data_IF_458097370457
#
_entry.id   IF_458097370457
#
_cell.length_a   1.000
_cell.length_b   1.000
_cell.length_c   1.000
_cell.angle_alpha   90.00
_cell.angle_beta   90.00
_cell.angle_gamma   90.00
#
_symmetry.space_group_name_H-M   'P 1'
#
loop_
_entity.id
_entity.type
_entity.pdbx_description
1 polymer ?
#
# COMPACT_ATOMS: atom_id res chain seq x y z
N UNK A 1 -11.79 9.65 -11.04
CA UNK A 1 -10.34 10.64 -10.90
C UNK A 1 -10.15 9.17 -9.89
N UNK A 2 -8.62 9.32 -10.33
CA UNK A 2 -7.72 8.34 -9.41
C UNK A 2 -7.15 8.74 -8.74
N UNK A 3 -6.10 8.12 -7.60
CA UNK A 3 -5.24 8.81 -6.70
C UNK A 3 -4.07 9.91 -7.39
N UNK A 4 -3.76 8.76 -8.81
CA UNK A 4 -2.32 9.22 -9.12
C UNK A 4 -2.57 10.82 -9.74
N UNK A 5 -3.74 11.05 -10.40
CA UNK A 5 -3.97 12.48 -11.13
C UNK A 5 -3.58 13.48 -9.65
N UNK A 6 -3.60 13.43 -8.73
CA UNK A 6 -3.53 14.20 -7.52
C UNK A 6 -1.88 14.10 -6.81
N UNK A 7 -1.54 13.22 -7.98
CA UNK A 7 0.14 13.02 -6.84
C UNK A 7 0.97 13.90 -7.43
N UNK A 8 2.77 14.52 -6.45
CA UNK A 8 2.90 15.76 -7.18
C UNK A 8 3.71 14.82 -8.31
N UNK A 9 4.64 16.13 -8.98
CA UNK A 9 5.18 14.97 -10.29
C UNK A 9 6.13 14.15 -9.96
N UNK A 10 7.12 14.66 -8.91
CA UNK A 10 8.31 13.39 -8.58
C UNK A 10 7.61 12.12 -8.57
N UNK A 11 6.40 11.72 -7.92
CA UNK A 11 5.89 10.91 -7.22
C UNK A 11 5.00 10.15 -8.13
N UNK A 12 4.22 11.03 -9.22
CA UNK A 12 4.16 10.06 -10.28
C UNK A 12 5.15 9.61 -11.22
N UNK A 13 6.24 10.76 -11.52
CA UNK A 13 7.15 10.28 -12.19
C UNK A 13 8.25 8.52 -11.93
N UNK A 14 8.00 8.24 -10.37
CA UNK A 14 8.09 7.37 -9.59
C UNK A 14 7.25 6.34 -10.08
N UNK A 15 5.49 6.33 -10.37
CA UNK A 15 4.66 5.44 -10.51
C UNK A 15 4.70 5.29 -12.05
N UNK A 16 4.90 6.23 -12.61
CA UNK A 16 5.20 5.42 -13.71
C UNK A 16 6.25 4.75 -14.51
N UNK A 17 7.30 4.72 -13.73
CA UNK A 17 8.74 3.86 -14.03
C UNK A 17 8.12 2.30 -13.08
N UNK A 18 7.43 2.42 -12.16
CA UNK A 18 7.13 1.00 -11.71
C UNK A 18 6.10 0.55 -12.02
N UNK A 19 4.98 1.21 -13.15
CA UNK A 19 4.44 0.28 -13.34
C UNK A 19 4.68 -0.23 -14.90
N UNK A 20 5.79 0.60 -15.48
CA UNK A 20 6.48 0.03 -16.28
C UNK A 20 7.53 -1.03 -16.48
N UNK A 21 8.06 -1.14 -15.09
CA UNK A 21 8.53 -2.36 -15.00
C UNK A 21 7.55 -3.64 -14.17
N UNK A 22 6.67 -3.09 -13.67
CA UNK A 22 5.75 -4.29 -12.86
C UNK A 22 4.52 -5.15 -13.93
N UNK A 23 4.25 -4.28 -15.18
CA UNK A 23 3.01 -4.96 -15.83
C UNK A 23 3.47 -6.24 -16.43
N UNK A 24 4.58 -6.62 -16.83
CA UNK A 24 4.63 -7.74 -17.56
C UNK A 24 5.04 -8.64 -16.20
N UNK A 25 5.03 -8.17 -14.89
CA UNK A 25 5.40 -8.89 -13.96
C UNK A 25 3.92 -9.89 -13.47
N UNK A 26 4.28 -10.76 -12.79
CA UNK A 26 2.74 -11.30 -12.02
C UNK A 26 2.99 -10.86 -10.41
N UNK A 27 1.97 -11.03 -9.95
CA UNK A 27 1.39 -10.11 -8.72
C UNK A 27 2.31 -10.58 -7.07
N UNK A 28 2.72 -12.05 -7.49
CA UNK A 28 4.07 -12.09 -6.68
C UNK A 28 5.40 -11.32 -6.04
N UNK A 29 5.54 -11.45 -7.80
CA UNK A 29 6.85 -10.90 -7.73
C UNK A 29 6.01 -9.01 -7.70
N UNK A 30 5.24 -8.40 -8.13
CA UNK A 30 4.78 -6.88 -8.02
C UNK A 30 4.72 -6.83 -6.44
N UNK A 31 4.20 -7.64 -5.71
CA UNK A 31 4.46 -7.43 -4.23
C UNK A 31 5.18 -7.32 -3.76
N UNK A 32 6.21 -8.44 -4.09
CA UNK A 32 8.01 -7.98 -3.18
C UNK A 32 8.46 -6.74 -3.63
N UNK A 33 8.14 -6.47 -4.44
CA UNK A 33 8.57 -5.11 -5.56
C UNK A 33 8.65 -3.97 -4.31
N UNK A 34 6.82 -3.69 -4.44
CA UNK A 34 6.06 -2.74 -3.82
C UNK A 34 6.76 -2.57 -2.08
N UNK A 35 6.84 -4.15 -1.48
CA UNK A 35 6.74 -4.29 -0.26
C UNK A 35 8.59 -3.98 0.07
N UNK A 36 9.38 -4.05 -1.09
CA UNK A 36 10.97 -3.63 -1.10
C UNK A 36 11.05 -2.13 -0.98
N UNK A 37 10.00 -1.47 -2.19
CA UNK A 37 10.29 -0.18 -1.80
C UNK A 37 10.24 0.45 -0.30
N UNK A 38 8.82 0.27 0.42
CA UNK A 38 8.77 0.22 1.92
C UNK A 38 10.20 0.06 1.98
N UNK A 39 10.55 -0.73 2.33
CA UNK A 39 11.94 -1.17 3.54
C UNK A 39 13.39 -0.23 2.32
N UNK A 40 13.05 0.35 1.43
CA UNK A 40 14.07 1.35 0.71
C UNK A 40 14.23 2.66 0.89
N UNK A 41 12.85 3.11 1.46
CA UNK A 41 12.28 4.40 2.30
C UNK A 41 12.49 4.26 3.20
N UNK A 42 12.36 3.18 3.86
CA UNK A 42 12.77 3.48 5.60
C UNK A 42 14.29 3.37 6.28
N UNK A 43 14.77 2.88 4.91
CA UNK A 43 16.33 2.55 5.18
C UNK A 43 16.89 3.77 4.60
N UNK A 44 16.43 4.71 3.50
CA UNK A 44 16.69 6.21 3.04
C UNK A 44 17.24 7.13 3.90
N UNK A 45 16.40 7.41 5.30
CA UNK A 45 16.41 8.23 5.53
C UNK A 45 16.26 7.62 7.69
N UNK A 46 17.50 8.39 8.07
CA UNK A 46 17.10 8.60 9.56
C UNK A 46 16.18 9.78 9.96
N UNK A 47 15.17 9.94 9.31
CA UNK A 47 14.51 10.58 9.99
C UNK A 47 13.14 10.14 11.46
N UNK A 48 13.01 11.42 12.14
CA UNK A 48 12.14 11.20 13.47
C UNK A 48 11.27 11.02 13.60
N UNK A 49 10.81 10.66 11.73
CA UNK A 49 9.07 10.69 12.15
C UNK A 49 8.51 9.87 10.30
N UNK A 50 8.76 8.48 10.96
CA UNK A 50 8.57 7.16 9.90
C UNK A 50 7.14 7.13 9.30
N UNK A 51 6.25 7.97 10.27
CA UNK A 51 4.62 7.72 9.42
C UNK A 51 4.26 8.33 7.72
N UNK A 52 5.00 9.77 7.69
CA UNK A 52 5.36 10.30 6.47
C UNK A 52 5.73 9.54 5.06
N UNK A 53 7.05 8.83 4.96
CA UNK A 53 7.55 8.13 4.81
C UNK A 53 6.34 6.76 4.29
N UNK A 54 5.73 6.07 5.05
CA UNK A 54 4.84 5.11 4.86
C UNK A 54 3.54 5.55 4.13
N UNK A 55 3.39 6.79 4.59
CA UNK A 55 2.03 7.35 3.89
C UNK A 55 2.40 7.72 2.57
N UNK A 56 3.34 8.01 2.00
CA UNK A 56 4.21 8.49 0.79
C UNK A 56 3.97 7.29 0.02
N UNK A 57 4.52 5.95 0.85
CA UNK A 57 4.57 4.48 0.00
C UNK A 57 3.24 4.17 0.01
N UNK A 58 1.99 3.99 0.92
CA UNK A 58 1.13 3.84 0.58
C UNK A 58 0.22 4.47 -0.52
N UNK A 59 0.39 5.65 -0.93
CA UNK A 59 0.11 6.53 -1.90
C UNK A 59 0.76 6.08 -2.91
N UNK A 60 1.72 5.39 -3.50
CA UNK A 60 2.91 4.86 -4.36
C UNK A 60 2.45 3.75 -4.77
N UNK A 61 1.92 2.98 -3.73
CA UNK A 61 1.40 1.61 -4.40
C UNK A 61 -0.21 1.57 -4.57
N UNK A 62 -0.76 2.44 -4.00
CA UNK A 62 -2.50 2.25 -4.58
C UNK A 62 -2.29 3.02 -6.22
N UNK A 63 -1.67 4.07 -6.17
CA UNK A 63 -1.45 4.76 -7.54
C UNK A 63 -1.32 3.99 -8.79
N UNK A 64 -0.06 2.68 -8.38
CA UNK A 64 0.81 2.06 -9.02
C UNK A 64 -0.32 0.92 -9.28
N UNK A 65 -1.07 0.39 -8.36
CA UNK A 65 -2.25 -0.89 -8.40
C UNK A 65 -3.36 -0.01 -9.19
N UNK A 66 -3.83 1.14 -9.43
CA UNK A 66 -4.97 1.84 -9.99
C UNK A 66 -4.47 1.72 -11.67
N UNK A 67 -3.11 1.67 -12.12
CA UNK A 67 -2.58 0.84 -13.71
C UNK A 67 -2.48 -0.50 -13.92
N UNK A 68 -2.27 -1.12 -12.35
CA UNK A 68 -2.19 -3.20 -12.98
C UNK A 68 -3.45 -3.24 -12.72
N UNK A 69 -4.39 -3.07 -12.50
CA UNK A 69 -5.92 -3.51 -12.61
C UNK A 69 -5.60 -4.37 -11.53
N UNK A 70 -6.14 -4.35 -10.07
CA UNK A 70 -6.05 -5.09 -8.74
C UNK A 70 -6.58 -6.25 -9.32
N UNK A 71 -6.38 -7.83 -8.46
CA UNK A 71 -7.18 -9.16 -8.52
C UNK A 71 -6.72 -9.51 -7.38
N UNK A 72 -8.46 -9.17 -6.89
CA UNK A 72 -8.57 -9.61 -5.45
C UNK A 72 -8.61 -10.98 -5.01
N UNK A 73 -8.29 -11.72 -6.43
CA UNK A 73 -8.19 -13.22 -6.10
C UNK A 73 -6.91 -13.79 -5.48
N UNK A 74 -6.14 -12.72 -6.31
CA UNK A 74 -4.46 -13.26 -5.50
C UNK A 74 -4.21 -12.85 -3.80
N UNK A 75 -3.78 -13.07 -3.43
CA UNK A 75 -3.46 -13.18 -2.08
C UNK A 75 -2.51 -11.99 -1.39
N UNK A 76 -1.81 -11.87 -2.45
CA UNK A 76 -0.73 -10.38 -2.49
C UNK A 76 -1.41 -9.18 -2.76
N UNK A 77 -1.76 -9.73 -4.03
CA UNK A 77 -2.89 -8.04 -4.64
C UNK A 77 -4.24 -7.76 -3.09
N UNK A 78 -4.59 -8.86 -2.25
CA UNK A 78 -5.50 -8.42 -1.47
C UNK A 78 -4.63 -8.30 -0.60
N UNK A 79 -3.67 -8.40 -0.30
CA UNK A 79 -2.79 -7.78 0.86
C UNK A 79 -2.48 -6.59 1.00
N UNK A 80 -2.33 -5.77 -0.33
CA UNK A 80 -1.90 -4.59 -0.95
C UNK A 80 -3.73 -3.69 -1.17
N UNK A 81 -4.42 -4.55 -1.26
CA UNK A 81 -6.05 -3.58 -1.14
C UNK A 81 -6.12 -3.36 0.43
N UNK A 82 -6.03 -4.38 0.97
CA UNK A 82 -6.56 -4.03 2.24
C UNK A 82 -5.40 -2.77 2.94
N UNK A 83 -4.50 -2.32 2.66
CA UNK A 83 -3.36 -1.10 3.12
C UNK A 83 -4.20 0.44 1.91
N UNK A 84 -4.92 -0.19 0.96
CA UNK A 84 -4.63 1.18 -0.22
C UNK A 84 -5.63 2.19 0.62
N UNK A 85 -4.83 3.64 -0.02
CA UNK A 85 -6.14 4.77 0.07
C UNK A 85 -7.25 4.29 -1.03
N UNK A 86 -7.79 3.58 -1.68
CA UNK A 86 -8.79 3.16 -1.94
C UNK A 86 -9.77 2.18 -0.90
N UNK A 87 -11.18 3.34 -1.12
CA UNK A 87 -11.64 2.55 0.25
C UNK A 87 -12.44 1.24 -0.47
N UNK A 88 -13.15 1.38 -1.69
CA UNK A 88 -13.65 0.29 -2.09
C UNK A 88 -12.84 -1.17 -1.95
N UNK A 89 -11.54 -0.76 -2.53
CA UNK A 89 -10.26 -1.95 -2.48
C UNK A 89 -10.35 -2.65 -1.49
N UNK A 90 -9.99 -1.43 0.16
CA UNK A 90 -9.75 -1.77 1.26
C UNK A 90 -10.75 -2.47 2.09
N UNK A 91 -12.20 -1.89 1.37
CA UNK A 91 -13.48 -2.44 1.92
C UNK A 91 -13.89 -4.17 1.32
N UNK A 92 -13.24 -4.02 0.36
CA UNK A 92 -13.87 -5.25 -0.47
C UNK A 92 -12.65 -6.25 -0.10
N UNK A 93 -11.04 -6.21 0.28
CA UNK A 93 -10.37 -6.86 0.95
C UNK A 93 -10.23 -7.25 1.83
N UNK A 94 -10.47 -6.28 3.42
CA UNK A 94 -11.29 -6.99 4.43
C UNK A 94 -12.36 -7.81 4.36
N UNK A 95 -13.32 -7.33 3.68
CA UNK A 95 -14.46 -8.53 3.78
C UNK A 95 -14.15 -9.39 3.24
N UNK A 96 -13.01 -9.85 2.52
CA UNK A 96 -12.54 -11.38 2.45
C UNK A 96 -12.13 -12.05 3.17
N UNK A 97 -10.79 -11.02 3.90
CA UNK A 97 -10.31 -11.77 5.14
C UNK A 97 -11.39 -11.65 5.85
N UNK A 98 -12.16 -11.03 6.35
CA UNK A 98 -13.06 -11.29 7.28
C UNK A 98 -13.71 -13.11 7.25
N UNK A 99 -13.86 -13.28 6.31
CA UNK A 99 -14.64 -14.23 5.27
C UNK A 99 -13.97 -15.28 5.77
N UNK A 100 -12.85 -15.64 5.10
CA UNK A 100 -11.45 -16.60 5.14
C UNK A 100 -10.49 -16.09 5.99
N UNK A 101 -9.85 -16.50 6.97
CA UNK A 101 -9.18 -15.68 8.07
C UNK A 101 -7.66 -16.73 7.48
N UNK A 102 -7.96 -17.61 6.72
CA UNK A 102 -6.70 -18.05 6.15
C UNK A 102 -6.16 -17.41 5.16
N UNK A 103 -6.79 -16.36 4.56
CA UNK A 103 -6.01 -15.35 3.59
C UNK A 103 -4.75 -14.71 4.59
N UNK A 104 -4.89 -14.17 5.73
CA UNK A 104 -4.32 -13.87 6.35
C UNK A 104 -2.69 -14.82 6.58
N UNK A 105 -2.87 -15.72 7.29
CA UNK A 105 -2.20 -16.82 6.97
C UNK A 105 -1.20 -16.92 6.03
N UNK A 106 -1.83 -17.29 4.74
CA UNK A 106 -1.25 -17.46 3.63
C UNK A 106 -0.08 -15.60 3.49
N UNK A 107 -0.57 -15.02 4.01
CA UNK A 107 0.00 -13.76 3.41
C UNK A 107 1.24 -13.38 4.60
N UNK A 108 0.81 -13.79 5.50
CA UNK A 108 1.90 -13.88 6.64
C UNK A 108 3.04 -14.97 6.02
N UNK A 109 2.45 -16.03 5.59
CA UNK A 109 3.33 -17.06 5.50
C UNK A 109 4.16 -16.83 4.15
N UNK A 110 3.80 -15.88 3.38
CA UNK A 110 4.47 -14.87 2.17
C UNK A 110 5.39 -13.63 2.75
N UNK A 111 5.01 -13.05 3.79
CA UNK A 111 5.35 -12.07 4.37
C UNK A 111 5.44 -11.80 5.81
N UNK A 112 6.69 -12.71 6.46
CA UNK A 112 6.18 -12.45 8.01
C UNK A 112 5.77 -11.35 8.88
N UNK A 113 6.02 -10.33 8.15
CA UNK A 113 6.28 -8.80 8.59
C UNK A 113 5.09 -8.13 8.33
N UNK A 114 4.29 -8.77 7.73
CA UNK A 114 2.86 -8.26 6.93
C UNK A 114 1.81 -7.33 8.77
N UNK A 115 1.57 -8.58 9.61
CA UNK A 115 0.71 -7.47 10.43
C UNK A 115 1.51 -5.92 11.00
N UNK A 116 2.87 -6.13 11.31
CA UNK A 116 3.83 -5.43 11.81
C UNK A 116 3.89 -4.01 10.69
N UNK A 117 3.51 -4.21 9.30
CA UNK A 117 3.03 -3.19 7.88
C UNK A 117 1.43 -3.38 8.32
N UNK A 118 0.59 -3.23 8.52
CA UNK A 118 -0.89 -2.93 8.68
C UNK A 118 -0.56 -2.13 9.97
N UNK A 119 -0.07 -2.77 10.90
CA UNK A 119 -0.06 -1.57 12.48
C UNK A 119 0.44 -0.30 11.41
N UNK A 120 1.54 -0.36 11.20
CA UNK A 120 2.46 1.43 10.85
C UNK A 120 1.79 1.53 9.71
N UNK A 121 1.11 0.90 9.02
CA UNK A 121 -0.09 1.89 7.89
C UNK A 121 -0.86 2.82 8.76
N UNK A 122 -1.40 1.91 9.81
CA UNK A 122 -2.77 2.37 10.15
C UNK A 122 -2.67 3.57 11.28
N UNK A 123 -1.46 3.40 12.05
CA UNK A 123 -0.90 4.31 12.70
C UNK A 123 -0.24 5.64 11.98
N UNK A 124 0.30 5.59 10.55
CA UNK A 124 0.59 6.41 10.19
C UNK A 124 -0.52 7.42 9.65
N UNK A 125 -1.67 6.67 9.25
CA UNK A 125 -2.46 7.70 9.04
C UNK A 125 -3.60 7.95 9.58
N UNK A 126 -3.40 7.74 10.84
CA UNK A 126 -4.19 8.56 12.29
C UNK A 126 -3.56 10.02 12.17
N UNK A 127 -2.32 9.72 12.04
CA UNK A 127 -1.41 11.04 12.10
C UNK A 127 -2.17 11.98 10.69
N UNK A 128 -2.87 11.69 10.35
CA UNK A 128 -2.90 12.46 8.96
C UNK A 128 -3.99 13.90 8.86
N UNK A 129 -2.87 15.10 8.74
CA UNK A 129 -3.83 16.70 9.49
C UNK A 129 -5.58 16.85 9.51
N UNK A 130 -6.14 15.98 8.45
CA UNK A 130 -7.26 15.81 8.41
C UNK A 130 -8.27 16.04 9.78
N UNK A 131 -7.66 14.70 10.77
CA UNK A 131 -8.27 14.62 12.10
C UNK A 131 -8.05 16.04 13.12
N UNK A 132 -6.93 16.82 13.16
CA UNK A 132 -6.79 17.86 14.06
C UNK A 132 -7.59 19.28 13.10
N UNK A 133 -8.63 19.30 12.36
CA UNK A 133 -9.33 20.10 12.33
C UNK A 133 -10.59 20.14 12.32
N UNK A 134 -11.48 19.98 13.05
CA UNK A 134 -12.53 19.66 13.76
C UNK A 134 -12.34 19.32 15.11
N UNK A 135 -12.12 20.95 15.68
CA UNK A 135 -11.99 21.23 17.21
C UNK A 135 -12.11 22.80 17.16
N UNK A 136 -13.36 23.40 17.09
CA UNK A 136 -13.97 24.37 18.01
C UNK A 136 -15.19 24.88 17.11
#
# INVERSE_FOLDING_TARGET
MTLYEHLPADIRETVDALVTELRPQPWPTRFFALIGLLGEKLEARREAEPWHLIQQWTGIVTATMEHLLPDSSVVECLGLMSISFNDQWRAQALGQIERDPTVLDRLVAICPDWEDIVESVIEANQRRPIKSARGR
#
